data_IF_452273840743
#
_entry.id   IF_452273840743
#
_cell.length_a   1.000
_cell.length_b   1.000
_cell.length_c   1.000
_cell.angle_alpha   90.00
_cell.angle_beta   90.00
_cell.angle_gamma   90.00
#
_symmetry.space_group_name_H-M   'P 1'
#
loop_
_entity.id
_entity.type
_entity.pdbx_description
1 polymer ?
#
# COMPACT_ATOMS: atom_id res chain seq x y z
N UNK A 1 29.40 5.27 -20.39
CA UNK A 1 28.13 5.78 -19.75
C UNK A 1 28.36 7.36 -20.02
N UNK A 2 29.61 8.04 -19.71
CA UNK A 2 29.63 9.24 -19.78
C UNK A 2 29.65 9.96 -21.39
N UNK A 3 29.27 11.04 -21.43
CA UNK A 3 29.63 12.14 -22.60
C UNK A 3 30.45 12.52 -23.07
N UNK A 4 31.14 12.97 -21.48
CA UNK A 4 32.89 14.16 -21.89
C UNK A 4 32.38 15.13 -21.66
N UNK A 5 30.17 15.77 -21.13
CA UNK A 5 29.98 17.12 -20.79
C UNK A 5 30.32 16.66 -19.57
N UNK A 6 30.32 18.30 -18.82
CA UNK A 6 29.92 19.14 -17.49
C UNK A 6 29.33 19.92 -17.61
N UNK A 7 28.53 19.88 -15.94
CA UNK A 7 27.37 21.42 -15.62
C UNK A 7 28.41 21.96 -14.94
N UNK A 8 27.73 23.43 -14.96
CA UNK A 8 28.28 24.25 -13.96
C UNK A 8 28.90 23.97 -12.65
N UNK A 9 28.26 23.28 -12.10
CA UNK A 9 28.03 22.46 -10.78
C UNK A 9 29.68 22.10 -10.68
N UNK A 10 30.02 21.12 -11.72
CA UNK A 10 31.06 20.44 -12.32
C UNK A 10 30.77 18.44 -11.90
N UNK A 11 29.18 18.73 -11.85
CA UNK A 11 28.89 17.06 -12.85
C UNK A 11 29.45 16.94 -14.01
N UNK A 12 29.84 15.48 -14.23
CA UNK A 12 29.53 14.87 -15.66
C UNK A 12 27.93 14.13 -16.02
N UNK A 13 27.84 14.71 -17.91
CA UNK A 13 26.51 14.21 -17.60
C UNK A 13 26.89 12.90 -18.46
N UNK A 14 25.78 11.87 -18.44
CA UNK A 14 25.49 10.37 -18.66
C UNK A 14 24.86 10.34 -19.90
N UNK A 15 24.45 9.24 -20.68
CA UNK A 15 23.80 8.68 -21.45
C UNK A 15 22.86 7.58 -20.50
N UNK A 16 21.74 8.32 -20.02
CA UNK A 16 20.85 7.54 -19.04
C UNK A 16 19.85 6.28 -19.80
N UNK A 17 19.04 5.49 -19.26
CA UNK A 17 18.86 4.32 -20.36
C UNK A 17 18.96 2.93 -19.33
N UNK A 18 18.20 2.05 -20.29
CA UNK A 18 18.43 0.54 -20.11
C UNK A 18 19.72 -0.06 -19.82
N UNK A 19 20.70 0.32 -20.63
CA UNK A 19 21.52 -0.37 -20.80
C UNK A 19 22.92 0.04 -19.22
N UNK A 20 22.61 1.30 -19.12
CA UNK A 20 23.54 1.75 -17.93
C UNK A 20 22.70 1.42 -17.05
N UNK A 21 21.58 1.16 -16.37
CA UNK A 21 20.69 0.22 -15.68
C UNK A 21 21.22 -1.05 -15.28
N UNK A 22 21.61 -2.10 -16.28
CA UNK A 22 21.89 -3.24 -16.70
C UNK A 22 22.75 -3.13 -15.98
N UNK A 23 23.92 -2.47 -16.59
CA UNK A 23 25.52 -2.08 -15.96
C UNK A 23 25.26 -2.42 -14.35
N UNK A 24 24.70 -1.56 -14.13
CA UNK A 24 24.52 -1.12 -12.54
C UNK A 24 23.56 -2.37 -11.90
N UNK A 25 22.98 -2.98 -12.19
CA UNK A 25 22.19 -4.55 -11.91
C UNK A 25 22.94 -5.45 -11.64
N UNK A 26 23.87 -5.33 -12.86
CA UNK A 26 24.80 -6.57 -12.73
C UNK A 26 25.69 -6.18 -11.88
N UNK A 27 26.33 -5.64 -11.84
CA UNK A 27 27.31 -4.80 -10.40
C UNK A 27 27.13 -5.26 -8.73
N UNK A 28 25.99 -4.90 -9.25
CA UNK A 28 25.27 -5.12 -7.20
C UNK A 28 24.61 -6.31 -6.93
N UNK A 29 24.03 -7.00 -8.05
CA UNK A 29 23.85 -8.14 -7.74
C UNK A 29 24.40 -9.58 -7.00
N UNK A 30 26.01 -9.75 -6.64
CA UNK A 30 26.79 -9.73 -5.76
C UNK A 30 26.00 -9.65 -4.31
N UNK A 31 25.37 -8.13 -4.49
CA UNK A 31 25.69 -7.78 -3.15
C UNK A 31 24.70 -7.03 -2.04
N UNK A 32 23.53 -7.64 -2.85
CA UNK A 32 22.07 -6.97 -2.71
C UNK A 32 20.91 -8.19 -2.62
N UNK A 33 20.18 -8.91 -2.10
CA UNK A 33 19.34 -9.88 -2.09
C UNK A 33 18.33 -9.88 -2.95
N UNK A 34 17.89 -8.51 -3.35
CA UNK A 34 17.15 -8.11 -4.35
C UNK A 34 17.43 -6.80 -5.34
N UNK A 35 17.72 -6.62 -6.51
CA UNK A 35 17.85 -5.68 -7.70
C UNK A 35 16.83 -4.65 -7.93
N UNK A 36 16.85 -3.92 -7.85
CA UNK A 36 15.64 -2.92 -8.24
C UNK A 36 15.94 -1.64 -9.01
N UNK A 37 15.46 -1.32 -10.53
CA UNK A 37 15.52 -0.37 -11.50
C UNK A 37 14.19 0.35 -11.34
N UNK A 38 14.71 2.07 -11.15
CA UNK A 38 13.40 3.02 -11.25
C UNK A 38 13.28 3.22 -12.53
N UNK A 39 12.10 3.11 -13.35
CA UNK A 39 11.38 3.00 -14.44
C UNK A 39 10.78 4.79 -14.90
N UNK A 40 10.65 5.09 -15.75
CA UNK A 40 9.92 5.94 -16.18
C UNK A 40 8.70 6.13 -16.56
N UNK A 41 7.74 4.88 -16.67
CA UNK A 41 6.64 4.41 -17.04
C UNK A 41 6.52 3.18 -16.93
N UNK A 42 5.24 3.01 -16.36
CA UNK A 42 5.10 1.17 -16.05
C UNK A 42 5.13 0.25 -17.45
N UNK A 43 6.12 -0.11 -18.02
CA UNK A 43 6.54 -0.77 -18.84
C UNK A 43 6.85 -2.05 -18.89
N UNK A 44 5.83 -3.22 -19.41
CA UNK A 44 6.26 -4.91 -19.37
C UNK A 44 7.77 -5.42 -20.17
N UNK A 45 7.72 -4.46 -21.27
CA UNK A 45 9.27 -4.87 -22.23
C UNK A 45 10.37 -4.39 -21.58
N UNK A 46 10.04 -3.36 -20.84
CA UNK A 46 11.15 -2.56 -20.15
C UNK A 46 11.64 -3.51 -19.40
N UNK A 47 10.40 -3.88 -18.53
CA UNK A 47 11.06 -4.29 -17.39
C UNK A 47 11.77 -5.94 -17.55
N UNK A 48 10.60 -6.89 -18.87
CA UNK A 48 10.98 -8.13 -19.20
C UNK A 48 12.81 -7.80 -19.60
N UNK A 49 13.12 -6.92 -20.32
CA UNK A 49 14.55 -6.70 -20.65
C UNK A 49 15.45 -6.68 -20.05
N UNK A 50 15.22 -5.65 -18.87
CA UNK A 50 15.99 -5.79 -17.64
C UNK A 50 15.90 -7.43 -16.55
N UNK A 51 15.17 -7.66 -16.74
CA UNK A 51 14.86 -8.92 -15.94
C UNK A 51 15.62 -10.57 -16.61
N UNK A 52 16.01 -10.24 -17.96
CA UNK A 52 16.55 -11.03 -18.65
C UNK A 52 17.70 -10.83 -18.80
N UNK A 53 18.34 -9.42 -18.51
CA UNK A 53 20.03 -9.37 -18.83
C UNK A 53 20.48 -9.59 -17.05
N UNK A 54 19.90 -9.70 -16.38
CA UNK A 54 20.34 -9.56 -14.89
C UNK A 54 20.32 -11.45 -14.44
N UNK A 55 19.28 -12.08 -15.13
CA UNK A 55 18.84 -13.66 -15.05
C UNK A 55 20.38 -14.16 -15.77
N UNK A 56 20.58 -13.52 -16.86
CA UNK A 56 21.58 -14.26 -17.53
C UNK A 56 22.81 -14.36 -16.94
N UNK A 57 23.31 -13.54 -16.66
CA UNK A 57 24.57 -13.97 -15.28
C UNK A 57 24.21 -14.22 -14.12
N UNK A 58 22.87 -14.26 -13.13
CA UNK A 58 22.89 -14.56 -12.07
C UNK A 58 21.45 -15.24 -12.23
N UNK A 59 21.06 -16.41 -12.97
CA UNK A 59 19.67 -16.80 -12.52
C UNK A 59 19.43 -17.04 -11.46
N UNK A 60 17.28 -16.43 -11.15
CA UNK A 60 16.76 -17.12 -10.38
C UNK A 60 17.03 -15.32 -9.08
N UNK A 61 17.86 -14.82 -9.48
CA UNK A 61 18.07 -13.33 -8.97
C UNK A 61 17.15 -12.85 -8.82
N UNK A 62 16.10 -12.64 -7.52
CA UNK A 62 15.38 -11.68 -6.90
C UNK A 62 15.10 -10.24 -7.24
N UNK A 63 14.01 -10.19 -8.17
CA UNK A 63 14.04 -8.62 -8.68
C UNK A 63 13.15 -7.98 -7.60
N UNK A 64 12.83 -6.66 -7.62
CA UNK A 64 12.11 -5.80 -6.75
C UNK A 64 11.51 -4.74 -7.91
N UNK A 65 9.99 -3.94 -7.77
CA UNK A 65 9.82 -3.15 -9.16
C UNK A 65 8.70 -2.51 -8.04
N UNK A 66 8.72 -1.07 -8.33
CA UNK A 66 8.18 0.30 -7.96
C UNK A 66 6.93 -0.20 -9.02
N UNK A 67 5.49 -0.28 -8.59
CA UNK A 67 4.40 0.10 -9.29
C UNK A 67 3.63 1.54 -8.94
N UNK A 68 4.81 2.53 -9.26
CA UNK A 68 4.67 4.14 -8.74
C UNK A 68 3.43 4.82 -9.01
N UNK A 69 3.08 5.25 -8.21
CA UNK A 69 1.65 6.73 -8.23
C UNK A 69 2.04 7.81 -8.95
N UNK A 70 3.00 7.78 -9.10
CA UNK A 70 3.53 9.18 -10.58
C UNK A 70 3.45 8.33 -11.45
N UNK A 71 3.04 7.43 -11.80
CA UNK A 71 2.67 7.07 -12.99
C UNK A 71 1.44 7.44 -13.24
N UNK A 72 1.02 7.78 -14.78
CA UNK A 72 -0.36 8.20 -15.30
C UNK A 72 -0.62 6.94 -15.81
N UNK A 73 -0.91 5.83 -14.98
CA UNK A 73 -1.68 4.53 -14.84
C UNK A 73 -2.70 4.10 -16.41
N UNK A 74 -3.91 4.74 -16.74
CA UNK A 74 -4.70 4.71 -17.89
C UNK A 74 -4.05 5.20 -19.03
N UNK A 75 -3.10 6.40 -18.81
CA UNK A 75 -2.83 7.05 -19.93
C UNK A 75 -1.59 6.25 -20.16
N UNK A 76 -1.18 5.47 -19.64
CA UNK A 76 0.02 4.35 -20.37
C UNK A 76 -0.35 3.33 -20.80
N UNK A 77 -1.43 2.40 -20.20
CA UNK A 77 -1.57 1.33 -20.23
C UNK A 77 -3.60 1.14 -20.60
N UNK A 78 -4.03 0.45 -20.87
CA UNK A 78 -5.16 -0.61 -20.62
C UNK A 78 -5.95 -1.26 -19.77
N UNK A 79 -6.91 -1.57 -19.51
CA UNK A 79 -7.52 -2.30 -18.33
C UNK A 79 -6.81 -3.52 -18.46
N UNK A 80 -6.57 -4.23 -19.38
CA UNK A 80 -6.67 -5.41 -19.63
C UNK A 80 -4.76 -5.75 -19.33
N UNK A 81 -4.27 -5.10 -19.46
CA UNK A 81 -2.63 -4.76 -19.21
C UNK A 81 -2.43 -4.26 -17.79
N UNK A 82 -3.07 -3.51 -16.78
CA UNK A 82 -3.00 -3.11 -15.82
C UNK A 82 -3.66 -4.23 -15.01
N UNK A 83 -4.80 -4.92 -15.07
CA UNK A 83 -5.14 -6.10 -14.28
C UNK A 83 -4.25 -7.20 -14.02
N UNK A 84 -3.33 -7.51 -15.47
CA UNK A 84 -2.54 -8.28 -15.25
C UNK A 84 -1.06 -7.86 -15.12
N UNK A 85 -0.33 -6.82 -15.11
CA UNK A 85 1.01 -6.27 -14.48
C UNK A 85 1.67 -6.84 -13.77
N UNK A 86 0.83 -6.69 -12.52
CA UNK A 86 2.05 -7.57 -11.23
C UNK A 86 2.38 -8.98 -11.13
N UNK A 87 1.15 -9.33 -12.32
CA UNK A 87 1.53 -11.07 -12.38
C UNK A 87 2.45 -11.46 -13.34
N UNK A 88 2.55 -10.63 -14.43
CA UNK A 88 3.29 -10.88 -15.56
C UNK A 88 4.85 -10.51 -15.02
N UNK A 89 5.00 -9.29 -14.36
CA UNK A 89 6.09 -9.49 -13.48
C UNK A 89 6.35 -10.22 -12.14
N UNK A 90 5.57 -10.78 -11.94
CA UNK A 90 5.99 -12.10 -11.01
C UNK A 90 6.04 -12.93 -11.95
N UNK A 91 5.99 -13.34 -12.97
CA UNK A 91 6.69 -14.66 -14.07
C UNK A 91 7.91 -14.14 -14.65
N UNK A 92 8.44 -12.99 -14.45
CA UNK A 92 9.55 -12.36 -14.94
C UNK A 92 10.76 -12.41 -13.66
N UNK A 93 9.97 -12.28 -12.41
CA UNK A 93 10.99 -12.73 -11.18
C UNK A 93 10.90 -11.81 -9.88
N UNK A 94 10.13 -10.69 -10.93
CA UNK A 94 9.82 -9.38 -9.69
C UNK A 94 8.68 -10.01 -8.22
N UNK A 95 9.95 -10.32 -7.25
CA UNK A 95 9.28 -11.58 -6.04
C UNK A 95 8.74 -10.46 -5.05
N UNK A 96 9.21 -8.60 -5.52
CA UNK A 96 8.71 -7.71 -3.93
C UNK A 96 8.23 -6.60 -5.39
N UNK A 97 6.80 -6.39 -5.04
CA UNK A 97 6.32 -5.46 -5.85
C UNK A 97 5.34 -4.59 -4.40
N UNK A 98 5.23 -3.31 -4.97
CA UNK A 98 4.91 -1.94 -4.02
C UNK A 98 4.30 -0.94 -4.71
N UNK A 99 3.44 -0.23 -3.82
CA UNK A 99 3.52 0.93 -4.63
C UNK A 99 3.91 1.74 -3.52
N UNK A 100 4.55 2.67 -3.58
CA UNK A 100 5.04 3.54 -2.60
C UNK A 100 4.27 4.89 -2.42
N UNK A 101 3.35 5.25 -3.24
CA UNK A 101 2.42 6.57 -2.06
C UNK A 101 1.05 5.88 -2.07
N UNK A 102 0.71 4.71 -2.05
CA UNK A 102 -0.46 4.40 -1.85
C UNK A 102 -1.24 5.07 -0.30
N UNK A 103 -0.44 4.73 0.65
CA UNK A 103 -0.89 5.44 2.01
C UNK A 103 -1.50 7.17 1.94
N UNK A 104 -0.46 7.47 0.69
CA UNK A 104 -0.66 9.08 0.64
C UNK A 104 -1.82 9.26 0.13
N UNK A 105 -2.37 8.69 -1.32
CA UNK A 105 -2.79 9.13 -2.01
C UNK A 105 -4.55 8.64 -1.17
N UNK A 106 -4.34 7.84 -0.46
CA UNK A 106 -5.46 7.14 0.18
C UNK A 106 -6.17 7.50 1.17
N UNK A 107 -4.94 8.26 1.92
CA UNK A 107 -5.31 9.34 3.39
C UNK A 107 -6.18 10.58 2.95
N UNK A 108 -4.71 11.02 2.34
CA UNK A 108 -5.20 12.46 1.16
C UNK A 108 -6.86 12.70 0.79
N UNK A 109 -7.23 11.88 -0.32
CA UNK A 109 -8.32 11.51 -1.11
C UNK A 109 -9.76 10.99 -0.24
N UNK A 110 -9.21 10.24 0.59
CA UNK A 110 -10.43 10.01 1.49
C UNK A 110 -10.76 10.80 2.45
N UNK A 111 -10.07 11.83 3.11
CA UNK A 111 -10.26 12.96 4.29
C UNK A 111 -11.22 13.93 3.20
N UNK A 112 -9.99 14.38 2.14
CA UNK A 112 -10.76 15.09 1.12
C UNK A 112 -11.92 15.38 0.76
N UNK A 113 -12.79 14.10 -0.04
CA UNK A 113 -13.70 13.39 -0.10
C UNK A 113 -14.71 13.58 1.32
N UNK A 114 -14.64 13.13 2.67
CA UNK A 114 -14.92 13.48 3.77
C UNK A 114 -15.66 14.69 4.04
N UNK A 115 -14.18 15.41 4.01
CA UNK A 115 -14.36 17.43 4.80
C UNK A 115 -15.17 17.75 3.12
N UNK A 116 -15.25 17.45 2.21
CA UNK A 116 -16.06 18.50 0.76
C UNK A 116 -17.67 17.80 1.43
N UNK A 117 -17.96 16.50 1.47
CA UNK A 117 -19.11 16.30 1.59
C UNK A 117 -19.61 16.92 2.65
N UNK A 118 -18.92 16.70 4.09
CA UNK A 118 -19.58 17.26 5.25
C UNK A 118 -19.60 18.67 5.47
N UNK A 119 -18.65 19.54 4.33
CA UNK A 119 -19.13 20.83 4.56
C UNK A 119 -20.60 21.13 3.91
N UNK A 120 -21.31 20.30 3.27
CA UNK A 120 -22.27 20.62 2.64
C UNK A 120 -23.40 19.81 2.98
N UNK A 121 -23.23 18.85 3.64
CA UNK A 121 -24.33 17.42 3.90
C UNK A 121 -23.78 17.35 5.24
N UNK A 122 -23.28 17.68 6.33
CA UNK A 122 -22.65 17.58 7.49
C UNK A 122 -22.97 16.02 7.52
N UNK A 123 -23.50 15.32 8.65
CA UNK A 123 -23.44 14.38 9.31
C UNK A 123 -23.89 13.15 8.40
N UNK A 124 -24.88 13.40 7.05
CA UNK A 124 -25.01 12.65 6.12
C UNK A 124 -23.80 12.18 5.51
N UNK A 125 -22.78 12.87 5.19
CA UNK A 125 -21.45 12.16 4.75
C UNK A 125 -20.83 11.32 5.45
N UNK A 126 -20.85 11.89 6.88
CA UNK A 126 -20.35 10.97 7.99
C UNK A 126 -20.97 9.39 7.96
N UNK A 127 -22.32 9.73 7.80
CA UNK A 127 -22.82 8.37 7.93
C UNK A 127 -22.55 7.26 6.66
N UNK A 128 -22.67 8.12 5.42
CA UNK A 128 -22.15 7.22 4.26
C UNK A 128 -21.01 6.25 4.52
N UNK A 129 -20.14 7.31 5.53
CA UNK A 129 -18.34 6.69 5.50
C UNK A 129 -19.15 5.17 6.60
N UNK A 130 -19.46 5.67 7.50
CA UNK A 130 -20.01 4.59 8.31
C UNK A 130 -20.74 3.39 8.12
N UNK A 131 -21.68 3.55 6.96
CA UNK A 131 -22.30 2.46 6.22
C UNK A 131 -21.35 1.69 5.64
N UNK A 132 -20.89 2.18 5.04
CA UNK A 132 -19.54 1.08 3.91
C UNK A 132 -18.42 0.91 5.17
N UNK A 133 -18.59 1.35 6.52
CA UNK A 133 -17.49 0.66 6.89
C UNK A 133 -18.33 -0.63 7.59
N UNK A 134 -19.87 -0.35 7.66
CA UNK A 134 -20.35 -1.52 8.34
C UNK A 134 -20.44 -2.64 6.90
N UNK A 135 -20.56 -2.58 5.69
CA UNK A 135 -20.54 -3.14 4.60
C UNK A 135 -19.18 -3.75 4.33
N UNK A 136 -18.36 -3.10 4.52
CA UNK A 136 -17.22 -3.79 4.70
C UNK A 136 -16.36 -4.58 5.69
N UNK A 137 -17.09 -4.90 6.80
CA UNK A 137 -17.07 -5.76 7.55
C UNK A 137 -17.17 -7.26 7.47
N UNK A 138 -18.03 -7.53 6.14
CA UNK A 138 -18.11 -9.02 5.74
C UNK A 138 -17.19 -9.09 5.11
N UNK A 139 -16.42 -8.56 4.99
CA UNK A 139 -14.81 -8.81 3.82
C UNK A 139 -14.00 -8.56 4.86
N UNK A 140 -13.90 -8.68 6.40
CA UNK A 140 -13.03 -8.58 7.42
C UNK A 140 -12.42 -7.25 8.03
N UNK A 141 -13.22 -6.56 7.95
CA UNK A 141 -12.80 -5.04 8.13
C UNK A 141 -13.53 -5.31 9.39
N UNK A 142 -12.87 -4.56 11.02
CA UNK A 142 -13.28 -4.68 12.00
C UNK A 142 -12.94 -3.26 12.97
N UNK A 143 -12.43 -2.43 11.98
CA UNK A 143 -12.30 -0.83 12.74
C UNK A 143 -13.48 -0.25 12.80
N UNK A 144 -14.67 -0.45 12.33
CA UNK A 144 -15.79 0.09 12.84
C UNK A 144 -16.05 -0.21 14.33
N UNK A 145 -15.61 -1.56 15.05
CA UNK A 145 -15.67 -1.28 16.68
C UNK A 145 -14.18 -0.81 16.98
N UNK A 146 -14.25 0.35 16.85
CA UNK A 146 -12.65 1.35 17.17
C UNK A 146 -12.61 1.17 18.54
N UNK A 147 -13.01 1.07 19.16
CA UNK A 147 -12.76 0.51 20.99
C UNK A 147 -11.68 -0.34 20.95
N UNK A 148 -12.46 -1.62 20.33
CA UNK A 148 -11.90 -2.83 20.58
C UNK A 148 -10.71 -2.99 19.50
N UNK A 149 -10.65 -2.32 18.75
CA UNK A 149 -9.39 -2.02 17.35
C UNK A 149 -7.84 -1.66 18.31
N UNK A 150 -8.21 -0.28 18.60
CA UNK A 150 -7.07 -0.04 19.87
C UNK A 150 -6.59 -0.86 20.98
N UNK A 151 -7.35 -2.10 21.13
CA UNK A 151 -7.01 -2.61 22.17
C UNK A 151 -7.33 -2.56 23.54
N UNK A 152 -8.44 -1.34 23.59
CA UNK A 152 -9.66 -1.43 25.28
C UNK A 152 -9.61 -2.83 25.38
N UNK A 153 -10.30 -3.95 25.31
CA UNK A 153 -10.21 -5.11 25.45
C UNK A 153 -9.43 -5.85 25.97
N UNK A 154 -7.77 -5.32 25.48
CA UNK A 154 -6.69 -5.70 26.00
C UNK A 154 -6.24 -5.60 27.49
N UNK A 155 -6.62 -4.42 27.29
CA UNK A 155 -6.41 -3.55 28.66
C UNK A 155 -7.13 -3.72 29.76
N UNK A 156 -8.42 -4.12 29.43
CA UNK A 156 -9.19 -4.16 30.59
C UNK A 156 -8.64 -5.66 30.89
N UNK A 157 -8.15 -6.95 30.01
CA UNK A 157 -7.88 -8.10 30.52
C UNK A 157 -6.44 -7.69 31.36
N UNK A 158 -5.59 -7.00 30.76
CA UNK A 158 -4.48 -6.83 31.96
C UNK A 158 -4.64 -6.35 33.07
N UNK A 159 -5.99 -5.33 33.49
CA UNK A 159 -6.65 -4.82 34.70
C UNK A 159 -6.71 -5.82 35.49
N UNK A 160 -7.74 -6.54 35.02
CA UNK A 160 -8.52 -7.64 35.62
C UNK A 160 -7.70 -8.82 36.07
N UNK A 161 -6.49 -9.15 35.40
CA UNK A 161 -5.21 -10.06 35.81
C UNK A 161 -4.53 -8.84 37.05
N UNK A 162 -4.11 -7.60 37.07
CA UNK A 162 -3.86 -7.05 37.80
C UNK A 162 -4.36 -7.01 39.52
N UNK A 163 -5.91 -7.14 39.17
CA UNK A 163 -6.81 -6.55 40.30
C UNK A 163 -7.02 -8.12 40.54
N UNK A 164 -6.58 -9.55 40.48
CA UNK A 164 -7.32 -10.01 40.74
C UNK A 164 -9.12 -10.50 40.49
N UNK A 165 -9.07 -10.08 39.40
CA UNK A 165 -10.68 -10.35 38.53
C UNK A 165 -11.45 -9.30 39.51
N UNK A 166 -11.23 -8.33 40.06
CA UNK A 166 -12.24 -7.55 40.98
C UNK A 166 -12.20 -6.06 40.42
N UNK A 167 -11.94 -6.00 39.26
CA UNK A 167 -11.62 -4.09 38.70
C UNK A 167 -13.53 -4.02 38.61
N UNK A 168 -14.09 -2.79 39.16
CA UNK A 168 -15.03 -2.50 38.72
C UNK A 168 -14.95 -1.07 37.41
N UNK A 169 -13.69 -0.83 36.99
CA UNK A 169 -13.47 0.53 36.07
C UNK A 169 -13.47 -0.25 34.87
N UNK A 170 -13.58 -1.28 34.56
CA UNK A 170 -13.27 -1.81 32.81
C UNK A 170 -13.69 -1.28 32.01
N UNK A 171 -12.72 -0.72 30.70
CA UNK A 171 -13.92 0.15 30.25
C UNK A 171 -14.62 -0.28 28.93
N UNK A 172 -14.64 -1.19 28.69
CA UNK A 172 -15.24 -2.21 27.76
C UNK A 172 -16.58 -2.47 28.11
N UNK A 173 -17.02 -2.85 29.46
CA UNK A 173 -18.18 -3.23 29.52
C UNK A 173 -19.28 -1.98 29.89
N UNK A 174 -20.19 -1.93 29.49
CA UNK A 174 -21.28 -0.73 29.49
C UNK A 174 -20.95 0.53 28.40
N UNK A 175 -19.97 0.30 27.86
CA UNK A 175 -19.35 0.78 26.66
C UNK A 175 -20.36 1.37 25.48
N UNK A 176 -20.53 2.58 24.95
CA UNK A 176 -21.26 2.72 23.49
C UNK A 176 -21.07 1.88 22.17
N UNK A 177 -20.02 1.23 22.39
CA UNK A 177 -19.46 0.17 21.36
C UNK A 177 -20.54 -1.24 21.86
N UNK A 178 -19.96 -1.36 23.15
CA UNK A 178 -21.10 -3.00 23.28
C UNK A 178 -22.67 -2.55 23.01
N UNK A 179 -22.74 -1.64 23.69
CA UNK A 179 -24.44 -1.60 23.29
C UNK A 179 -24.83 -1.30 21.81
N UNK A 180 -24.28 -0.55 21.06
CA UNK A 180 -25.14 0.49 19.43
C UNK A 180 -23.97 -0.78 18.80
N UNK A 181 -23.54 -1.44 18.73
CA UNK A 181 -22.54 -2.13 17.46
C UNK A 181 -22.15 -3.66 17.76
N UNK A 182 -23.36 -4.23 18.79
CA UNK A 182 -24.00 -5.67 18.59
C UNK A 182 -24.84 -5.74 17.51
N UNK A 183 -24.89 -6.59 16.69
CA UNK A 183 -25.69 -7.28 15.86
C UNK A 183 -27.57 -7.53 16.09
N UNK A 184 -27.74 -6.79 16.86
CA UNK A 184 -28.80 -6.57 17.36
C UNK A 184 -29.99 -5.66 16.34
N UNK A 185 -29.83 -5.38 15.15
CA UNK A 185 -30.78 -5.01 14.56
C UNK A 185 -31.40 -6.51 13.79
N UNK A 186 -32.09 -7.16 14.04
CA UNK A 186 -32.74 -8.50 13.85
C UNK A 186 -33.59 -9.05 15.02
N UNK A 187 -34.91 -8.28 15.16
CA UNK A 187 -36.14 -9.09 15.59
C UNK A 187 -37.01 -7.69 16.34
N UNK A 188 -37.58 -7.09 14.86
CA UNK A 188 -38.85 -6.35 15.57
C UNK A 188 -39.49 -5.59 13.76
N UNK A 189 -39.98 -6.71 13.28
CA UNK A 189 -41.05 -6.62 12.23
C UNK A 189 -42.21 -6.78 13.20
#
# INVERSE_FOLDING_TARGET
>A
FCTGERTAEGFYRTKPGLQQAISRGLAYAPYADLVWCETGKPDLAYAKSFAEAIHKQYPGKLLAYNCSPSFNWKRNLDDATIARFQRELGAMGYKFQFITLAGFHALNYGMFNLAYGYARENMSAFVELQEAEFAAAEKGFTAVKHQREVGTGFFDAVTQTIQGGQSSTVALKGSTEEEQFSDKRAANS
#
